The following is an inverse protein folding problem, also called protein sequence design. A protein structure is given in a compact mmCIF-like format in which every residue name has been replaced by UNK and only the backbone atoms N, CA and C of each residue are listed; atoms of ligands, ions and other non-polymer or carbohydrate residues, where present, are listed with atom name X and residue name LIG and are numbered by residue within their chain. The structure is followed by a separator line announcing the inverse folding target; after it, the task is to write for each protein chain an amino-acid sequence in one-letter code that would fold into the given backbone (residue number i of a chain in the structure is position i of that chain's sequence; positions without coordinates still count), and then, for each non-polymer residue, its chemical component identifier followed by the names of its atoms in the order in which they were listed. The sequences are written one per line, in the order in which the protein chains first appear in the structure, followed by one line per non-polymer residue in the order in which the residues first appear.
data_IF_910306702086
#
_entry.id   IF_910306702086
#
_cell.length_a   1.000
_cell.length_b   1.000
_cell.length_c   1.000
_cell.angle_alpha   90.00
_cell.angle_beta   90.00
_cell.angle_gamma   90.00
#
_symmetry.space_group_name_H-M   'P 1'
#
loop_
_entity.id
_entity.type
_entity.pdbx_description
1 polymer ?
#
# COMPACT_ATOMS: atom_id res chain seq x y z
N UNK A 1 -9.11 12.91 1.42
CA UNK A 1 -10.37 12.72 1.17
C UNK A 1 -11.24 13.49 0.01
N UNK A 2 -10.94 14.68 0.00
CA UNK A 2 -12.48 15.40 -0.67
C UNK A 2 -11.49 15.12 -2.06
N UNK A 3 -10.16 14.83 -2.62
CA UNK A 3 -9.60 14.85 -3.69
C UNK A 3 -9.94 13.33 -4.79
N UNK A 4 -10.20 12.26 -3.64
CA UNK A 4 -10.47 10.64 -4.38
C UNK A 4 -11.86 11.12 -4.11
N UNK A 5 -12.73 11.29 -3.24
CA UNK A 5 -13.84 11.33 -3.28
C UNK A 5 -14.83 12.31 -4.67
N UNK A 6 -14.36 13.23 -5.24
CA UNK A 6 -14.10 13.65 -6.69
C UNK A 6 -13.84 12.81 -7.76
N UNK A 7 -12.54 12.07 -7.26
CA UNK A 7 -12.56 11.53 -8.84
C UNK A 7 -13.41 10.11 -8.98
N UNK A 8 -13.61 9.24 -7.79
CA UNK A 8 -14.36 8.42 -7.71
C UNK A 8 -15.84 8.66 -8.35
N UNK A 9 -16.59 9.68 -7.70
CA UNK A 9 -17.58 10.82 -8.33
C UNK A 9 -17.59 10.87 -10.31
N UNK A 10 -16.27 11.22 -9.87
CA UNK A 10 -16.28 11.95 -11.67
C UNK A 10 -16.13 10.53 -12.74
N UNK A 11 -15.45 9.42 -12.32
CA UNK A 11 -15.28 8.00 -12.67
C UNK A 11 -16.24 7.25 -12.64
N UNK A 12 -17.53 7.47 -11.79
CA UNK A 12 -18.76 6.55 -11.25
C UNK A 12 -17.80 5.24 -10.65
N UNK A 13 -16.78 5.10 -10.24
CA UNK A 13 -16.47 4.09 -9.44
C UNK A 13 -16.60 3.97 -8.03
N UNK A 14 -17.41 2.77 -7.89
CA UNK A 14 -17.54 2.74 -6.67
C UNK A 14 -16.73 1.24 -5.90
N UNK A 15 -15.51 0.99 -6.27
CA UNK A 15 -14.69 0.38 -5.77
C UNK A 15 -12.98 0.87 -6.11
N UNK A 16 -12.43 0.54 -4.71
CA UNK A 16 -10.68 0.70 -4.41
C UNK A 16 -10.20 -0.11 -4.45
N UNK A 17 -9.09 -0.56 -5.04
CA UNK A 17 -8.12 -1.76 -4.32
C UNK A 17 -6.27 -1.12 -4.00
N UNK A 18 -6.38 -1.23 -2.89
CA UNK A 18 -4.83 -0.45 -2.02
C UNK A 18 -4.38 -2.03 -1.76
N UNK A 19 -2.60 -1.52 -1.94
CA UNK A 19 -2.07 -2.70 -1.64
C UNK A 19 -1.93 -2.11 0.27
N UNK A 20 -1.46 -3.30 1.02
CA UNK A 20 -1.20 -2.58 2.47
C UNK A 20 -0.20 -3.95 2.80
N UNK A 21 0.95 -2.95 3.54
CA UNK A 21 2.26 -3.31 3.90
C UNK A 21 2.40 -3.62 5.08
N UNK A 22 1.16 -3.27 5.62
CA UNK A 22 1.54 -2.89 7.59
C UNK A 22 2.30 -1.34 7.70
N UNK A 23 3.10 -0.79 6.79
CA UNK A 23 3.90 0.40 7.05
C UNK A 23 3.11 1.94 6.91
N UNK A 24 3.45 2.66 7.31
CA UNK A 24 2.59 4.37 8.00
C UNK A 24 1.81 4.57 6.51
N UNK A 25 2.52 4.47 4.83
CA UNK A 25 1.92 5.02 3.86
C UNK A 25 0.85 4.35 3.34
N UNK A 26 0.88 3.31 3.31
CA UNK A 26 -0.32 2.24 3.34
C UNK A 26 -1.77 2.41 4.01
N UNK A 27 -1.27 2.02 5.14
CA UNK A 27 -1.86 2.78 6.51
C UNK A 27 -2.58 4.57 6.26
N UNK A 28 -1.89 5.28 5.75
CA UNK A 28 -3.08 6.39 5.51
C UNK A 28 -3.25 6.19 4.28
N UNK A 29 -3.28 5.62 3.13
CA UNK A 29 -4.08 5.70 2.20
C UNK A 29 -5.08 4.57 2.72
N UNK A 30 -4.99 3.80 3.20
CA UNK A 30 -6.74 3.23 3.83
C UNK A 30 -7.21 3.62 4.58
N UNK A 31 -6.86 4.52 5.53
CA UNK A 31 -7.59 5.61 5.97
C UNK A 31 -8.17 6.74 5.58
N UNK A 32 -7.45 7.31 4.35
CA UNK A 32 -8.18 7.88 3.43
C UNK A 32 -9.16 7.33 2.63
N UNK A 33 -8.90 5.92 1.97
CA UNK A 33 -9.97 5.53 1.36
C UNK A 33 -11.27 5.36 2.50
N UNK A 34 -11.15 5.01 3.77
CA UNK A 34 -12.48 4.72 4.66
C UNK A 34 -13.16 5.84 4.98
N UNK A 35 -12.33 6.90 5.13
CA UNK A 35 -12.90 8.28 5.28
C UNK A 35 -14.01 8.60 4.26
N UNK A 36 -13.22 8.24 3.23
CA UNK A 36 -13.52 8.84 1.54
C UNK A 36 -14.89 8.06 1.17
N UNK A 37 -15.05 6.62 1.12
CA UNK A 37 -16.16 5.90 1.40
C UNK A 37 -17.42 6.24 2.21
N UNK A 38 -17.29 6.69 3.71
CA UNK A 38 -17.70 6.81 5.26
C UNK A 38 -18.83 8.30 4.07
N UNK A 39 -17.92 9.27 3.72
CA UNK A 39 -18.45 10.49 3.31
C UNK A 39 -19.54 10.30 2.32
N UNK A 40 -18.80 9.47 1.25
CA UNK A 40 -20.04 8.74 -0.10
C UNK A 40 -21.10 8.05 0.33
N UNK A 41 -20.81 7.83 1.43
CA UNK A 41 -21.89 6.90 1.67
C UNK A 41 -21.52 5.50 1.28
N UNK A 42 -20.43 4.91 0.57
CA UNK A 42 -20.54 3.45 -0.29
C UNK A 42 -19.84 2.36 0.97
N UNK A 43 -20.45 1.11 0.58
CA UNK A 43 -20.43 0.52 1.23
C UNK A 43 -18.27 0.37 1.58
N UNK A 44 -17.97 -0.06 2.98
CA UNK A 44 -16.18 -0.34 2.78
C UNK A 44 -16.07 -1.46 2.60
N UNK A 45 -17.00 -2.56 2.08
CA UNK A 45 -16.66 -3.66 1.37
C UNK A 45 -16.11 -3.91 0.15
N UNK A 46 -16.43 -2.20 -0.33
CA UNK A 46 -15.48 -1.99 -1.71
C UNK A 46 -14.51 -1.40 -1.56
N UNK A 47 -14.04 -1.26 -0.68
CA UNK A 47 -12.16 -1.06 -0.15
C UNK A 47 -12.10 -2.27 -0.37
N UNK A 48 -10.85 -2.84 -1.21
CA UNK A 48 -10.08 -4.32 -1.72
C UNK A 48 -8.96 -3.87 -1.14
N UNK A 49 -8.54 -4.30 0.37
CA UNK A 49 -7.45 -4.19 0.68
C UNK A 49 -7.00 -5.60 0.74
N UNK A 50 -5.08 -5.09 0.13
CA UNK A 50 -4.34 -6.16 -0.11
C UNK A 50 -3.22 -6.53 0.42
N UNK A 51 -2.63 -7.56 0.79
CA UNK A 51 -1.35 -8.17 1.83
C UNK A 51 -0.67 -9.34 0.44
N UNK A 52 0.37 -8.53 0.28
CA UNK A 52 1.18 -9.56 -0.71
C UNK A 52 2.24 -9.48 -0.19
N UNK A 53 2.64 -11.01 0.84
CA UNK A 53 3.86 -11.17 1.38
C UNK A 53 4.88 -11.37 -0.03
N UNK A 54 5.83 -10.92 0.01
CA UNK A 54 7.29 -11.19 -0.58
C UNK A 54 8.56 -11.90 1.02
N UNK A 55 9.61 -11.77 0.19
CA UNK A 55 10.60 -12.20 1.05
C UNK A 55 11.28 -11.47 2.40
N UNK A 56 10.87 -10.32 2.26
CA UNK A 56 11.05 -9.42 3.41
C UNK A 56 10.01 -9.16 3.62
N UNK A 57 8.49 -9.23 3.90
CA UNK A 57 7.85 -9.69 4.59
C UNK A 57 7.94 -9.72 5.91
N UNK A 58 7.63 -9.00 7.45
CA UNK A 58 7.92 -9.14 8.81
C UNK A 58 6.55 -10.02 8.96
N UNK A 59 6.87 -10.81 10.34
CA UNK A 59 5.18 -11.04 10.99
C UNK A 59 4.45 -10.14 11.67
N UNK A 60 5.20 -8.86 11.66
CA UNK A 60 4.76 -7.50 12.67
C UNK A 60 4.61 -6.76 11.52
N UNK A 61 4.69 -6.43 10.46
CA UNK A 61 3.75 -5.75 9.56
C UNK A 61 2.91 -6.62 9.09
N UNK A 62 2.68 -8.01 8.88
CA UNK A 62 2.01 -8.45 8.34
C UNK A 62 0.68 -8.77 9.13
N UNK A 63 0.73 -9.02 10.35
CA UNK A 63 -0.20 -9.05 11.04
C UNK A 63 -0.91 -7.13 11.35
N UNK A 64 -0.12 -6.60 11.70
CA UNK A 64 -0.88 -5.30 11.56
C UNK A 64 -1.38 -4.75 10.53
N UNK A 65 -1.04 -5.01 9.10
CA UNK A 65 -1.84 -5.22 7.82
C UNK A 65 -3.37 -5.61 7.90
N UNK A 66 -3.09 -7.38 8.42
CA UNK A 66 -4.48 -7.88 8.49
C UNK A 66 -5.50 -7.41 9.57
N UNK A 67 -5.02 -6.83 10.87
CA UNK A 67 -5.82 -5.84 12.27
C UNK A 67 -6.00 -5.23 11.63
N UNK A 68 -5.26 -4.16 11.01
CA UNK A 68 -6.08 -3.18 10.56
C UNK A 68 -7.09 -3.01 9.40
N UNK A 69 -7.41 -4.12 8.59
CA UNK A 69 -8.04 -4.07 7.37
C UNK A 69 -9.03 -4.46 8.41
N UNK A 70 -9.16 -5.69 9.19
CA UNK A 70 -10.34 -6.70 9.51
C UNK A 70 -11.00 -5.29 10.31
N UNK A 71 -10.34 -4.72 11.48
CA UNK A 71 -11.41 -3.38 12.18
C UNK A 71 -11.82 -2.63 11.51
N UNK A 72 -11.24 -2.48 10.52
CA UNK A 72 -11.66 -0.79 9.16
C UNK A 72 -12.88 -1.41 8.34
N UNK A 73 -13.09 -2.81 8.88
CA UNK A 73 -14.39 -3.56 8.19
C UNK A 73 -14.42 -3.15 6.15
N UNK A 74 -12.91 -3.50 5.73
CA UNK A 74 -12.59 -3.68 4.82
C UNK A 74 -12.76 -5.00 3.70
N UNK A 75 -12.61 -5.31 2.79
CA UNK A 75 -12.69 -6.57 2.37
C UNK A 75 -11.06 -7.15 1.85
N UNK A 76 -10.51 -8.03 2.65
CA UNK A 76 -9.07 -8.12 2.79
C UNK A 76 -9.02 -9.48 1.36
N UNK A 77 -7.60 -9.51 1.19
CA UNK A 77 -7.23 -10.63 0.47
C UNK A 77 -5.76 -10.80 0.64
N UNK A 78 -5.68 -11.96 0.81
CA UNK A 78 -4.05 -12.46 1.17
C UNK A 78 -3.18 -12.76 -0.30
N UNK A 79 -2.40 -12.58 -0.64
CA UNK A 79 -2.12 -13.04 -2.03
C UNK A 79 -0.33 -13.32 -2.03
N UNK A 80 0.01 -14.15 -1.85
CA UNK A 80 1.90 -14.34 -1.39
C UNK A 80 2.02 -14.39 -2.87
N UNK A 81 3.68 -13.38 -3.38
CA UNK A 81 4.16 -13.12 -4.48
C UNK A 81 5.35 -14.14 -4.82
N UNK A 82 5.31 -15.06 -3.94
CA UNK A 82 6.66 -15.51 -3.59
C UNK A 82 6.96 -16.44 -5.02
N UNK A 83 5.82 -17.85 -5.26
CA UNK A 83 6.12 -18.44 -6.30
C UNK A 83 6.16 -17.84 -7.75
N UNK A 84 5.32 -16.76 -7.69
CA UNK A 84 5.43 -15.80 -9.14
C UNK A 84 6.51 -15.62 -9.21
N UNK A 85 7.68 -14.97 -8.19
CA UNK A 85 8.57 -13.89 -8.38
C UNK A 85 9.95 -15.12 -8.21
N UNK A 86 9.61 -16.14 -7.99
CA UNK A 86 10.25 -17.64 -7.99
C UNK A 86 10.82 -17.75 -9.33
N UNK A 87 9.37 -17.95 -10.23
CA UNK A 87 9.15 -18.84 -11.48
C UNK A 87 9.89 -17.40 -12.38
N UNK A 88 9.34 -15.98 -12.09
CA UNK A 88 10.04 -14.95 -12.98
C UNK A 88 11.76 -14.98 -12.75
N UNK A 89 11.63 -15.16 -11.47
CA UNK A 89 13.64 -14.92 -11.38
C UNK A 89 14.13 -16.91 -12.15
N UNK A 90 13.84 -17.50 -12.27
CA UNK A 90 13.93 -18.49 -13.20
C UNK A 90 13.88 -18.44 -14.86
N UNK A 91 12.68 -17.64 -15.40
CA UNK A 91 12.58 -17.08 -16.46
C UNK A 91 13.49 -16.81 -17.11
N UNK A 92 14.39 -15.40 -16.62
CA UNK A 92 15.19 -14.34 -16.19
C UNK A 92 17.02 -14.89 -16.18
N UNK A 93 17.02 -15.98 -15.62
CA UNK A 93 18.35 -16.35 -15.59
C UNK A 93 18.60 -16.04 -14.22
N UNK A 94 18.05 -15.19 -13.24
CA UNK A 94 19.04 -14.44 -11.78
C UNK A 94 18.74 -15.26 -11.12
N UNK A 95 20.31 -15.01 -9.92
CA UNK A 95 20.36 -15.96 -9.04
C UNK A 95 19.44 -15.28 -7.73
N UNK A 96 18.45 -15.99 -7.15
CA UNK A 96 17.46 -15.78 -5.91
C UNK A 96 18.82 -14.90 -4.49
N UNK A 97 20.27 -15.62 -4.59
CA UNK A 97 20.96 -15.30 -3.34
C UNK A 97 21.31 -13.93 -3.68
N UNK A 98 21.25 -13.65 -4.69
CA UNK A 98 21.56 -11.97 -4.97
C UNK A 98 20.33 -11.25 -5.22
N UNK A 99 20.09 -10.65 -3.61
CA UNK A 99 19.84 -9.17 -3.47
C UNK A 99 19.95 -7.87 -4.57
N UNK A 100 19.56 -7.83 -5.76
CA UNK A 100 20.09 -6.54 -6.46
C UNK A 100 19.12 -5.73 -6.65
N UNK A 101 18.98 -5.17 -7.42
CA UNK A 101 17.83 -4.10 -8.05
C UNK A 101 16.84 -4.79 -9.04
N UNK A 102 17.00 -5.63 -9.55
CA UNK A 102 16.74 -7.12 -9.77
C UNK A 102 15.50 -7.77 -9.36
N UNK A 103 16.02 -8.14 -7.72
CA UNK A 103 15.21 -8.83 -7.16
C UNK A 103 14.17 -8.02 -6.64
N UNK A 104 14.61 -6.63 -6.04
CA UNK A 104 13.63 -5.74 -5.74
C UNK A 104 12.70 -5.08 -6.47
N UNK A 105 12.97 -4.71 -7.04
CA UNK A 105 12.00 -4.63 -8.79
C UNK A 105 11.31 -5.35 -9.03
N UNK A 106 11.21 -7.02 -9.16
CA UNK A 106 10.79 -7.72 -9.66
C UNK A 106 9.53 -7.90 -8.72
N UNK A 107 9.84 -7.81 -7.51
CA UNK A 107 8.80 -8.09 -6.29
C UNK A 107 7.70 -6.93 -6.32
N UNK A 108 8.58 -5.87 -6.22
CA UNK A 108 7.64 -5.13 -6.44
C UNK A 108 6.36 -4.83 -7.82
N UNK A 109 7.21 -5.34 -8.71
CA UNK A 109 6.11 -4.99 -10.23
C UNK A 109 5.17 -6.07 -9.94
N UNK A 110 5.63 -7.22 -9.34
CA UNK A 110 4.31 -8.05 -9.28
C UNK A 110 3.51 -8.34 -8.41
N UNK A 111 3.47 -6.74 -7.18
CA UNK A 111 2.44 -6.35 -6.35
C UNK A 111 1.89 -5.54 -7.19
N UNK A 112 2.42 -4.90 -7.76
CA UNK A 112 1.56 -3.68 -9.06
C UNK A 112 0.86 -4.58 -10.23
N UNK A 113 1.22 -5.33 -11.05
CA UNK A 113 0.64 -6.42 -11.49
C UNK A 113 -1.13 -6.91 -11.07
N UNK A 114 -0.38 -7.60 -9.87
CA UNK A 114 -1.74 -8.08 -8.79
C UNK A 114 -2.47 -6.59 -8.46
N UNK A 115 -2.36 -5.80 -8.40
CA UNK A 115 -3.14 -5.01 -7.70
C UNK A 115 -3.81 -3.93 -8.91
N UNK A 116 -3.57 -4.07 -9.98
CA UNK A 116 -4.12 -3.09 -11.24
C UNK A 116 -4.71 -4.01 -11.76
N UNK A 117 -4.35 -5.47 -11.95
CA UNK A 117 -5.43 -6.93 -12.38
C UNK A 117 -6.76 -7.29 -11.61
N UNK A 118 -6.43 -7.00 -10.59
CA UNK A 118 -7.69 -7.11 -9.54
C UNK A 118 -8.36 -5.29 -9.60
N UNK A 119 -8.06 -4.64 -9.97
CA UNK A 119 -8.69 -3.02 -10.14
C UNK A 119 -9.68 -3.44 -11.36
N UNK A 120 -9.03 -3.46 -12.87
CA UNK A 120 -9.20 -3.98 -13.63
C UNK A 120 -10.52 -4.94 -13.60
N UNK A 121 -10.72 -6.16 -13.22
CA UNK A 121 -11.25 -6.74 -12.75
C UNK A 121 -12.70 -6.68 -12.43
N UNK A 122 -12.51 -5.69 -11.51
CA UNK A 122 -13.57 -5.04 -10.41
C UNK A 122 -14.02 -4.18 -10.81
N UNK A 123 -13.68 -3.26 -12.10
CA UNK A 123 -14.07 -2.16 -12.00
C UNK A 123 -13.82 -0.82 -11.32
N UNK A 124 -12.75 -1.10 -10.67
CA UNK A 124 -11.78 -0.14 -9.73
C UNK A 124 -11.06 0.54 -9.74
N UNK A 125 -10.48 1.52 -8.85
CA UNK A 125 -9.19 2.52 -9.22
C UNK A 125 -8.07 1.78 -8.12
N UNK A 126 -7.31 1.62 -8.62
CA UNK A 126 -5.79 1.60 -7.82
C UNK A 126 -5.63 2.83 -7.22
N UNK A 127 -5.13 2.75 -5.67
CA UNK A 127 -4.82 3.31 -4.84
C UNK A 127 -3.64 3.55 -4.42
N UNK A 128 -2.66 4.82 -4.75
CA UNK A 128 -1.22 4.54 -4.36
C UNK A 128 -1.15 5.29 -3.58
N UNK A 129 -0.34 4.87 -2.42
CA UNK A 129 -0.02 4.99 -1.33
C UNK A 129 1.59 5.84 -1.17
N UNK A 130 2.29 5.81 -2.21
CA UNK A 130 3.87 6.73 -2.35
C UNK A 130 3.61 8.06 -1.85
N UNK A 131 4.01 8.74 -0.61
CA UNK A 131 4.26 9.99 -0.43
C UNK A 131 5.11 10.97 -1.19
N UNK A 132 4.84 12.07 -0.81
CA UNK A 132 5.83 13.35 -1.08
C UNK A 132 7.02 13.22 -1.73
N UNK A 133 7.69 12.72 0.15
CA UNK A 133 9.39 12.41 0.13
C UNK A 133 9.87 11.58 -0.89
N UNK A 134 8.86 10.32 -1.01
CA UNK A 134 9.52 9.01 -2.30
C UNK A 134 9.40 9.70 -3.51
N UNK A 135 8.40 10.62 -3.67
CA UNK A 135 8.51 11.70 -4.95
C UNK A 135 9.23 12.50 -5.34
N UNK A 136 10.15 13.25 -4.46
CA UNK A 136 10.87 13.86 -4.27
C UNK A 136 12.31 13.41 -4.46
N UNK A 137 12.16 12.35 -3.46
CA UNK A 137 14.01 11.70 -3.82
C UNK A 137 14.07 11.31 -5.16
N UNK A 138 12.97 10.63 -5.73
CA UNK A 138 13.02 9.51 -6.79
C UNK A 138 12.74 8.24 -5.89
N UNK A 139 13.04 8.16 -4.68
CA UNK A 139 12.55 6.96 -3.40
C UNK A 139 12.01 5.52 -4.14
N UNK A 140 11.67 5.23 -4.95
CA UNK A 140 10.99 4.15 -5.60
C UNK A 140 11.28 3.21 -6.69
N UNK A 141 10.91 1.97 -5.97
CA UNK A 141 10.96 0.89 -7.62
C UNK A 141 10.52 1.32 -8.50
N UNK A 142 11.52 1.27 -9.94
CA UNK A 142 11.20 1.87 -11.47
C UNK A 142 9.99 1.03 -11.63
N UNK A 143 8.55 1.69 -12.21
CA UNK A 143 7.71 1.04 -12.65
C UNK A 143 7.24 -0.31 -11.75
N UNK A 144 6.97 -0.09 -10.77
CA UNK A 144 6.38 -0.94 -9.21
C UNK A 144 5.71 0.11 -8.63
N UNK A 145 5.95 0.09 -7.10
CA UNK A 145 5.19 0.44 -6.44
C UNK A 145 4.76 2.09 -6.44
N UNK A 146 5.58 2.49 -6.84
CA UNK A 146 4.93 4.35 -7.04
C UNK A 146 3.66 4.04 -8.16
N UNK A 147 3.50 3.13 -8.84
CA UNK A 147 2.67 2.88 -10.09
C UNK A 147 1.05 2.78 -9.34
N UNK A 148 0.29 3.77 -10.14
CA UNK A 148 -1.41 3.67 -9.35
C UNK A 148 -1.96 4.61 -10.40
N UNK A 149 -3.21 4.67 -10.01
CA UNK A 149 -4.34 5.14 -10.82
C UNK A 149 -4.79 6.37 -10.00
N UNK A 150 -4.68 6.72 -8.56
CA UNK A 150 -4.92 7.64 -8.05
C UNK A 150 -4.28 7.35 -6.91
N UNK A 151 -2.66 8.42 -6.86
CA UNK A 151 -1.81 8.73 -5.64
C UNK A 151 -2.70 9.63 -4.29
N UNK A 152 -3.06 9.10 -3.29
CA UNK A 152 -3.52 10.16 -1.98
C UNK A 152 -3.09 10.68 -1.68
N UNK A 153 -1.43 10.05 -1.09
CA UNK A 153 -0.40 10.82 -0.30
C UNK A 153 0.38 11.30 -0.98
N UNK A 154 0.64 11.91 -2.39
CA UNK A 154 1.47 12.21 -3.47
C UNK A 154 2.07 13.12 -2.80
N UNK A 155 1.01 14.47 -1.89
CA UNK A 155 1.55 15.94 -1.64
C UNK A 155 1.38 15.73 -0.17
N UNK A 156 1.87 14.55 0.56
CA UNK A 156 2.10 14.43 1.74
C UNK A 156 3.31 13.96 2.09
N UNK A 157 4.23 14.87 3.14
CA UNK A 157 5.72 14.74 3.13
C UNK A 157 5.60 13.31 3.86
N UNK A 158 6.76 12.40 4.61
CA UNK A 158 6.58 11.25 5.12
C UNK A 158 6.45 11.84 6.97
N UNK A 159 6.97 12.56 7.53
CA UNK A 159 6.76 13.26 8.21
C UNK A 159 5.47 13.59 9.00
N UNK A 160 4.62 14.22 8.01
CA UNK A 160 3.48 14.60 7.77
C UNK A 160 2.55 13.09 8.05
N UNK A 161 2.70 12.23 7.09
CA UNK A 161 2.06 10.78 7.25
C UNK A 161 1.86 10.28 8.66
N UNK A 162 3.06 10.32 9.18
CA UNK A 162 3.37 9.92 10.49
C UNK A 162 2.63 10.76 11.65
N UNK A 163 2.21 11.70 11.40
CA UNK A 163 1.67 12.80 12.59
C UNK A 163 0.16 12.81 12.09
N UNK A 164 -0.30 12.17 10.90
CA UNK A 164 -1.46 12.33 10.65
C UNK A 164 -1.90 10.79 10.78
N UNK A 165 -1.58 9.57 11.12
CA UNK A 165 -1.88 8.16 11.36
C UNK A 165 -1.91 8.16 12.91
N UNK A 166 -0.72 8.82 13.37
CA UNK A 166 -0.83 8.89 15.15
C UNK A 166 -2.17 9.96 15.62
N UNK A 167 -2.50 10.97 14.89
CA UNK A 167 -3.66 11.56 15.56
C UNK A 167 -4.49 10.97 15.13
N UNK A 168 -4.96 10.33 13.77
CA UNK A 168 -6.57 9.08 13.55
C UNK A 168 -6.43 8.25 14.64
N UNK A 169 -5.07 7.93 15.64
CA UNK A 169 -5.14 6.64 16.70
C UNK A 169 -5.56 6.79 17.76
N UNK A 170 -5.25 8.74 18.11
CA UNK A 170 -5.74 8.90 19.35
C UNK A 170 -6.88 9.48 19.31
N UNK A 171 -7.59 9.92 18.35
CA UNK A 171 -8.56 11.08 18.05
C UNK A 171 -9.82 10.33 17.05
N UNK A 172 -9.56 9.39 15.92
CA UNK A 172 -10.39 9.24 15.18
C UNK A 172 -10.94 7.73 14.60
N UNK A 173 -10.85 6.68 15.76
CA UNK A 173 -11.12 5.55 15.67
C UNK A 173 -11.59 4.47 16.79
N UNK A 174 -11.79 3.76 17.13
CA UNK A 174 -11.85 2.23 17.97
C UNK A 174 -10.78 2.25 19.13
N UNK A 175 -10.68 1.50 20.52
CA UNK A 175 -9.78 0.97 21.10
C UNK A 175 -9.24 0.04 19.96
N UNK A 176 -9.48 -1.09 19.16
CA UNK A 176 -8.66 -1.88 18.41
C UNK A 176 -7.99 -1.47 17.64
N UNK A 177 -8.67 -0.27 16.45
CA UNK A 177 -7.99 0.24 15.46
C UNK A 177 -6.80 0.92 15.78
N UNK A 178 -6.83 1.50 17.13
CA UNK A 178 -6.11 2.49 18.10
C UNK A 178 -4.52 1.50 18.25
N UNK A 179 -4.88 0.53 18.91
CA UNK A 179 -3.52 0.03 19.43
C UNK A 179 -2.98 -0.87 18.12
N UNK A 180 -3.39 -1.13 17.18
CA UNK A 180 -2.77 -1.36 15.74
C UNK A 180 -1.66 -0.17 15.13
N UNK A 181 -2.68 0.82 15.12
CA UNK A 181 -2.40 2.11 14.81
C UNK A 181 -0.93 2.47 15.42
N UNK A 182 -1.28 2.53 16.84
CA UNK A 182 0.43 2.98 17.19
C UNK A 182 1.49 2.05 17.38
N UNK A 183 0.90 0.84 16.61
CA UNK A 183 1.99 -0.13 16.95
C UNK A 183 2.94 -0.11 15.47
N UNK A 184 2.48 0.45 14.37
CA UNK A 184 2.70 0.70 13.08
C UNK A 184 2.97 2.19 13.01
N UNK A 185 3.09 3.33 13.90
CA UNK A 185 3.47 4.35 14.16
C UNK A 185 5.17 4.16 15.11
N UNK A 186 5.23 3.41 16.09
CA UNK A 186 6.48 2.71 16.45
C UNK A 186 7.40 2.08 15.61
N UNK A 187 6.45 1.20 14.53
CA UNK A 187 7.13 0.32 13.84
C UNK A 187 8.62 1.34 13.03
N UNK A 188 9.65 0.97 13.39
CA UNK A 188 10.96 2.06 12.56
C UNK A 188 10.44 1.74 11.36
N UNK A 189 11.01 2.97 10.35
CA UNK A 189 11.19 3.51 9.34
C UNK A 189 12.42 2.58 8.35
N UNK A 190 11.78 1.35 8.30
CA UNK A 190 12.85 0.51 7.05
C UNK A 190 12.52 0.54 5.95
N UNK A 191 13.42 1.42 5.09
CA UNK A 191 13.36 1.21 3.20
C UNK A 191 13.10 -0.07 3.01
N UNK A 192 11.77 -0.72 2.35
CA UNK A 192 11.86 -1.44 1.60
C UNK A 192 12.40 -2.05 0.80
N UNK A 193 13.70 -1.28 0.44
CA UNK A 193 15.00 -1.65 -0.82
C UNK A 193 16.31 -1.76 0.63
N UNK A 194 16.45 -2.75 0.53
CA UNK A 194 17.46 -3.02 1.24
C UNK A 194 18.96 -2.52 0.93
N UNK A 195 19.07 -2.49 -0.47
CA UNK A 195 20.09 -1.53 -0.93
C UNK A 195 19.56 -0.26 -1.78
N UNK A 196 19.99 1.10 -1.66
CA UNK A 196 20.07 2.17 -1.74
C UNK A 196 20.71 2.20 -3.03
N UNK A 197 20.13 2.35 -4.02
CA UNK A 197 19.90 3.14 -5.32
C UNK A 197 19.29 3.87 -5.49
N UNK A 198 19.50 5.49 -5.51
CA UNK A 198 18.42 5.98 -6.31
C UNK A 198 17.98 6.12 -7.27
N UNK A 199 16.80 5.52 -7.28
CA UNK A 199 16.11 4.99 -8.67
C UNK A 199 15.65 6.67 -9.25
N UNK A 200 15.46 6.98 -10.54
CA UNK A 200 15.71 5.82 -11.78
C UNK A 200 16.39 5.72 -12.72
N UNK A 201 17.47 4.65 -12.58
CA UNK A 201 18.17 4.35 -14.22
C UNK A 201 17.35 3.81 -14.48
#
# INVERSE_FOLDING_TARGET
IAGLAKRLVHTNCKTVVVGISGGLDSTLALLVCVKTFDKLELPRKNIIGITMPGFGTTDRTYNNALHLMASLGVTIKEISIKEACIRHFKDIDHDMTVHDVTYENSQARERTQILMDVANRLGGLVIGTGDLSELALGWATYNGDHMSMYGVNASIPKTLVKYLVNWIALNGVDNESRITLLDIVDTPISPCLLYTSPSPR
#
